data_IF_978684417444
#
_entry.id   IF_978684417444
#
_cell.length_a   1.000
_cell.length_b   1.000
_cell.length_c   1.000
_cell.angle_alpha   90.00
_cell.angle_beta   90.00
_cell.angle_gamma   90.00
#
_symmetry.space_group_name_H-M   'P 1'
#
loop_
_entity.id
_entity.type
_entity.pdbx_description
1 polymer ?
#
# COMPACT_ATOMS: atom_id res chain seq x y z
N UNK A 1 -1.05 -7.94 -13.07
CA UNK A 1 -0.20 -8.77 -12.49
C UNK A 1 -0.26 -10.07 -12.07
N UNK A 2 0.71 -11.26 -11.61
CA UNK A 2 0.38 -12.47 -10.55
C UNK A 2 0.63 -12.61 -9.34
N UNK A 3 0.19 -13.56 -9.01
CA UNK A 3 -0.29 -13.28 -7.60
C UNK A 3 1.65 -13.25 -6.99
N UNK A 4 2.71 -13.80 -7.28
CA UNK A 4 3.56 -13.67 -6.88
C UNK A 4 4.41 -12.73 -7.15
N UNK A 5 3.84 -12.27 -8.10
CA UNK A 5 4.24 -10.61 -8.20
C UNK A 5 3.39 -9.27 -7.74
N UNK A 6 2.15 -9.33 -6.93
CA UNK A 6 1.75 -8.84 -6.10
C UNK A 6 2.04 -9.18 -4.90
N UNK A 7 2.25 -10.10 -4.39
CA UNK A 7 3.01 -10.34 -3.18
C UNK A 7 4.46 -9.41 -2.67
N UNK A 8 5.18 -9.82 -4.00
CA UNK A 8 6.52 -9.02 -4.45
C UNK A 8 6.31 -7.28 -4.05
N UNK A 9 5.48 -6.89 -4.96
CA UNK A 9 5.75 -5.34 -4.80
C UNK A 9 4.67 -5.06 -3.62
N UNK A 10 3.71 -5.49 -2.93
CA UNK A 10 3.01 -4.86 -1.56
C UNK A 10 4.02 -5.38 -0.80
N UNK A 11 4.99 -6.42 -0.22
CA UNK A 11 5.41 -6.42 0.34
C UNK A 11 6.97 -5.37 0.62
N UNK A 12 7.23 -5.06 -0.66
CA UNK A 12 8.59 -3.97 -1.04
C UNK A 12 7.65 -2.81 -0.46
N UNK A 13 6.25 -2.32 -0.77
CA UNK A 13 5.57 -0.98 -0.60
C UNK A 13 5.96 -0.94 0.89
N UNK A 14 5.36 -2.23 1.64
CA UNK A 14 5.53 -2.11 2.72
C UNK A 14 6.82 -2.30 3.76
N UNK A 15 7.72 -2.65 3.05
CA UNK A 15 9.08 -2.41 3.87
C UNK A 15 9.83 -0.88 3.77
N UNK A 16 9.49 -0.38 2.09
CA UNK A 16 9.37 1.20 2.31
C UNK A 16 8.23 2.31 2.99
N UNK A 17 7.29 1.46 3.63
CA UNK A 17 6.41 2.74 4.18
C UNK A 17 6.96 2.81 5.12
N UNK A 18 7.05 4.21 6.26
CA UNK A 18 6.97 5.08 7.59
C UNK A 18 5.64 3.94 8.57
N UNK A 19 5.24 3.20 8.32
CA UNK A 19 4.35 1.78 9.32
C UNK A 19 5.20 1.32 9.91
N UNK A 20 5.16 2.41 11.67
CA UNK A 20 5.66 1.87 12.35
C UNK A 20 4.93 0.86 13.69
N UNK A 21 4.34 0.78 13.00
CA UNK A 21 3.28 -0.19 13.82
C UNK A 21 3.19 -1.62 13.48
N UNK A 22 3.90 -2.05 14.65
CA UNK A 22 4.08 -3.79 13.75
C UNK A 22 3.02 -4.58 13.71
N UNK A 23 1.76 -4.32 14.21
CA UNK A 23 0.73 -5.56 14.13
C UNK A 23 -0.12 -4.79 12.19
N UNK A 24 0.17 -3.70 12.17
CA UNK A 24 -0.39 -3.28 10.53
C UNK A 24 0.65 -4.07 9.74
N UNK A 25 2.08 -4.41 9.83
CA UNK A 25 2.92 -5.07 9.01
C UNK A 25 2.21 -6.91 9.11
N UNK A 26 1.90 -6.97 10.39
CA UNK A 26 1.56 -8.81 10.15
C UNK A 26 -0.26 -8.59 9.75
N UNK A 27 -0.52 -7.79 9.68
CA UNK A 27 -1.89 -7.81 9.37
C UNK A 27 -2.19 -8.24 7.27
N UNK A 28 -1.56 -7.25 7.34
CA UNK A 28 -0.95 -7.16 5.89
C UNK A 28 -0.66 -7.92 4.97
N UNK A 29 0.84 -8.87 5.77
CA UNK A 29 1.10 -9.57 5.31
C UNK A 29 0.62 -11.42 5.41
N UNK A 30 -0.46 -10.94 6.65
CA UNK A 30 -1.36 -12.67 6.30
C UNK A 30 -2.58 -12.13 5.63
N UNK A 31 -2.94 -11.20 4.95
CA UNK A 31 -4.24 -10.74 4.01
C UNK A 31 -3.05 -11.26 2.75
N UNK A 32 -1.70 -11.15 2.28
CA UNK A 32 -0.76 -11.36 1.20
C UNK A 32 -0.38 -13.29 1.31
N UNK A 33 -0.67 -13.63 2.39
CA UNK A 33 -0.66 -15.08 2.43
C UNK A 33 -2.27 -15.86 2.16
N UNK A 34 -3.11 -15.25 2.46
CA UNK A 34 -4.71 -15.49 1.92
C UNK A 34 -4.57 -15.68 0.70
N UNK A 35 -4.12 -14.70 -0.07
CA UNK A 35 -4.23 -14.43 -1.71
C UNK A 35 -5.16 -12.90 -1.69
N UNK A 36 -5.41 -12.25 -0.82
CA UNK A 36 -6.72 -11.22 -0.77
C UNK A 36 -5.85 -10.05 -0.68
N UNK A 37 -5.03 -9.76 -2.23
CA UNK A 37 -4.23 -8.77 -2.53
C UNK A 37 -4.67 -7.33 -2.51
N UNK A 38 -6.07 -7.24 -2.84
CA UNK A 38 -6.84 -6.02 -2.89
C UNK A 38 -6.68 -5.37 -1.47
N UNK A 39 -7.22 -6.31 -0.06
CA UNK A 39 -7.44 -6.30 1.13
C UNK A 39 -6.46 -5.58 1.43
N UNK A 40 -5.08 -6.25 1.12
CA UNK A 40 -3.72 -5.95 2.21
C UNK A 40 -3.33 -4.22 1.67
N UNK A 41 -3.31 -4.39 0.32
CA UNK A 41 -3.00 -3.13 -0.04
C UNK A 41 -3.86 -1.93 0.40
N UNK A 42 -5.12 -1.87 0.35
CA UNK A 42 -6.40 -1.07 0.90
C UNK A 42 -5.95 -1.05 2.31
N UNK A 43 -5.43 -2.21 3.57
CA UNK A 43 -5.25 -1.98 4.71
C UNK A 43 -4.05 -0.82 4.78
N UNK A 44 -2.93 -0.86 3.41
CA UNK A 44 -1.56 -0.51 4.16
C UNK A 44 -1.79 0.64 3.75
N UNK A 45 -2.78 1.23 3.01
CA UNK A 45 -3.38 2.48 2.14
C UNK A 45 -3.55 3.48 3.45
N UNK A 46 -4.99 2.73 3.73
CA UNK A 46 -5.75 3.07 4.87
C UNK A 46 -4.74 3.62 6.08
N UNK A 47 -3.80 3.12 6.57
CA UNK A 47 -3.07 3.44 7.87
C UNK A 47 -2.02 4.45 6.88
N UNK A 48 -1.05 4.04 6.10
CA UNK A 48 -0.61 5.79 5.57
C UNK A 48 -1.53 6.35 5.53
N UNK A 49 -2.96 6.60 5.28
CA UNK A 49 -3.40 7.84 5.34
C UNK A 49 -3.89 8.42 6.32
N UNK A 50 -4.05 7.48 7.40
CA UNK A 50 -5.29 7.66 8.77
C UNK A 50 -3.70 8.34 9.43
N UNK A 51 -2.83 8.29 9.64
CA UNK A 51 -1.77 8.43 10.28
C UNK A 51 -1.10 9.30 9.43
N UNK A 52 -1.78 10.15 8.57
CA UNK A 52 -0.85 11.26 8.00
C UNK A 52 1.10 11.38 7.41
N UNK A 53 0.59 9.90 7.13
CA UNK A 53 2.80 9.34 6.61
C UNK A 53 2.92 10.17 5.83
N UNK A 54 4.32 10.81 5.86
CA UNK A 54 4.21 11.40 3.94
C UNK A 54 4.90 10.06 3.01
N UNK A 55 4.89 10.63 2.10
CA UNK A 55 5.17 9.54 0.77
C UNK A 55 5.82 10.29 0.00
N UNK A 56 6.95 10.18 -0.88
CA UNK A 56 7.61 10.17 -1.96
C UNK A 56 6.84 10.23 -3.18
N UNK A 57 7.44 11.11 -4.00
CA UNK A 57 6.06 11.18 -5.27
C UNK A 57 6.41 9.99 -5.76
N UNK A 58 7.65 9.25 -5.91
CA UNK A 58 8.00 7.73 -6.35
C UNK A 58 6.93 6.43 -5.98
N UNK A 59 7.13 6.75 -4.62
CA UNK A 59 6.39 5.77 -3.79
C UNK A 59 4.94 5.96 -4.46
N UNK A 60 4.52 6.78 -4.14
CA UNK A 60 2.82 7.59 -4.65
C UNK A 60 2.67 7.13 -6.04
N UNK A 61 3.77 7.48 -7.08
CA UNK A 61 3.41 6.73 -8.44
C UNK A 61 3.25 5.05 -8.27
N UNK A 62 3.96 4.45 -7.49
CA UNK A 62 3.74 2.82 -7.24
C UNK A 62 2.16 2.36 -6.90
N UNK A 63 2.09 3.01 -5.86
CA UNK A 63 0.51 2.93 -5.18
C UNK A 63 -0.91 3.35 -6.46
N UNK A 64 -0.34 4.22 -7.25
CA UNK A 64 -1.19 4.73 -8.10
C UNK A 64 -1.46 3.81 -9.74
N UNK A 65 -0.29 3.06 -9.72
CA UNK A 65 -0.07 1.94 -11.07
C UNK A 65 -1.03 0.49 -10.14
N UNK A 66 -0.40 0.45 -9.02
CA UNK A 66 -0.93 -1.01 -8.33
C UNK A 66 -2.35 -0.83 -7.91
N UNK A 67 -2.79 0.45 -7.67
CA UNK A 67 -4.04 0.39 -8.15
C UNK A 67 -5.36 0.58 -8.74
N UNK A 68 -4.39 0.86 -10.04
CA UNK A 68 -5.46 0.63 -11.49
C UNK A 68 -5.72 -0.85 -11.49
N UNK A 69 -4.33 -2.25 -10.94
CA UNK A 69 -4.61 -3.43 -10.94
C UNK A 69 -5.63 -3.76 -10.13
N UNK A 70 -5.70 -3.60 -8.66
CA UNK A 70 -6.05 -3.43 -8.19
C UNK A 70 -7.40 -3.36 -7.38
N UNK A 71 -7.77 -2.65 -8.02
CA UNK A 71 -9.08 -1.34 -8.32
C UNK A 71 -9.76 -0.63 -7.09
N UNK A 72 -8.48 0.25 -6.33
CA UNK A 72 -8.40 0.55 -5.43
C UNK A 72 -7.92 2.25 -5.58
N UNK A 73 -9.09 3.12 -5.88
CA UNK A 73 -8.52 4.53 -6.64
C UNK A 73 -8.94 5.47 -5.92
N UNK A 74 -9.94 5.76 -5.23
CA UNK A 74 -10.56 6.24 -4.51
C UNK A 74 -9.78 7.21 -3.12
N UNK A 75 -9.09 5.95 -2.50
CA UNK A 75 -8.25 6.42 -1.42
C UNK A 75 -6.57 7.15 -1.36
N UNK A 76 -5.97 6.49 -3.00
CA UNK A 76 -4.91 6.66 -3.52
C UNK A 76 -5.41 8.03 -4.43
N UNK A 77 -6.24 8.22 -4.95
CA UNK A 77 -6.53 9.93 -4.98
C UNK A 77 -6.40 10.66 -3.71
N UNK A 78 -7.00 10.81 -2.78
CA UNK A 78 -6.66 11.27 -1.35
C UNK A 78 -5.22 11.04 -1.02
N UNK A 79 -4.50 10.12 -1.23
CA UNK A 79 -3.36 10.44 -0.63
C UNK A 79 -1.90 11.30 -1.70
N UNK A 80 -2.34 11.67 -2.69
CA UNK A 80 -1.48 12.68 -3.15
C UNK A 80 -1.51 13.93 -2.11
N UNK A 81 -2.65 14.13 -1.38
CA UNK A 81 -2.09 15.14 -0.44
C UNK A 81 -0.87 14.79 0.58
N UNK A 82 -0.70 13.82 1.07
CA UNK A 82 0.50 13.40 1.82
C UNK A 82 1.75 13.51 1.13
N UNK A 83 1.98 13.84 -0.50
CA UNK A 83 3.54 13.37 -1.46
C UNK A 83 3.92 14.61 -0.76
N UNK A 84 4.85 14.72 -0.41
CA UNK A 84 6.42 15.12 -0.08
C UNK A 84 6.84 15.55 -0.93
N UNK A 85 8.12 16.30 -1.59
CA UNK A 85 9.23 16.23 -3.09
C UNK A 85 8.47 17.41 -3.86
#
# INVERSE_FOLDING_TARGET
MDAVEYTAEIKELLEESLISTPSVAVDVRDLLVAGEFSLAFDTMCSWIYEDELPISSDFYERLVRLSEDLGSHDLITLMHELVTG
#
